data_IF_399381006301
#
_entry.id   IF_399381006301
#
_cell.length_a   1.000
_cell.length_b   1.000
_cell.length_c   1.000
_cell.angle_alpha   90.00
_cell.angle_beta   90.00
_cell.angle_gamma   90.00
#
_symmetry.space_group_name_H-M   'P 1'
#
loop_
_entity.id
_entity.type
_entity.pdbx_description
1 polymer ?
#
# COMPACT_ATOMS: atom_id res chain seq x y z
N UNK A 1 10.52 5.24 -30.66
CA UNK A 1 9.95 4.95 -29.37
C UNK A 1 10.45 5.36 -28.09
N UNK A 2 9.57 6.39 -27.75
CA UNK A 2 9.93 7.13 -26.28
C UNK A 2 8.45 6.85 -25.60
N UNK A 3 8.18 5.93 -24.76
CA UNK A 3 7.32 5.54 -24.40
C UNK A 3 7.69 5.53 -22.62
N UNK A 4 6.72 6.30 -22.00
CA UNK A 4 7.43 6.11 -20.09
C UNK A 4 5.63 5.58 -19.72
N UNK A 5 6.19 4.67 -18.50
CA UNK A 5 4.95 4.44 -17.84
C UNK A 5 3.94 5.47 -16.97
N UNK A 6 4.88 6.34 -16.82
CA UNK A 6 4.42 7.74 -15.85
C UNK A 6 3.48 7.39 -14.58
N UNK A 7 2.15 7.51 -14.98
CA UNK A 7 1.06 7.40 -13.68
C UNK A 7 0.06 6.56 -14.72
N UNK A 8 0.08 5.51 -15.56
CA UNK A 8 -0.32 4.64 -16.19
C UNK A 8 -0.12 3.36 -15.55
N UNK A 9 -0.84 2.36 -15.19
CA UNK A 9 -1.04 0.76 -15.03
C UNK A 9 0.64 0.34 -15.70
N UNK A 10 1.05 -1.12 -15.97
CA UNK A 10 1.93 -1.61 -16.30
C UNK A 10 1.01 -1.96 -17.41
N UNK A 11 -0.15 -2.34 -17.33
CA UNK A 11 -1.49 -2.76 -18.56
C UNK A 11 -1.37 -2.22 -19.80
N UNK A 12 -1.96 -0.82 -18.94
CA UNK A 12 -2.24 0.20 -20.17
C UNK A 12 -0.58 0.84 -20.86
N UNK A 13 0.21 1.16 -20.45
CA UNK A 13 1.72 1.02 -20.56
C UNK A 13 2.11 -0.31 -21.82
N UNK A 14 1.88 -1.51 -21.61
CA UNK A 14 1.87 -2.53 -21.97
C UNK A 14 1.31 -2.18 -23.59
N UNK A 15 0.02 -2.46 -23.32
CA UNK A 15 -0.97 -2.04 -24.79
C UNK A 15 -0.64 -0.91 -25.58
N UNK A 16 -0.07 0.04 -25.04
CA UNK A 16 0.33 1.50 -25.63
C UNK A 16 2.04 1.07 -26.34
N UNK A 17 2.74 0.54 -25.68
CA UNK A 17 4.41 0.06 -26.03
C UNK A 17 4.09 -1.57 -27.38
N UNK A 18 2.83 -2.30 -27.49
CA UNK A 18 2.63 -3.14 -28.67
C UNK A 18 2.03 -2.27 -29.73
N UNK A 19 1.22 -1.93 -29.25
CA UNK A 19 0.46 -0.50 -30.51
C UNK A 19 1.97 0.14 -31.33
N UNK A 20 2.98 0.94 -30.73
CA UNK A 20 3.75 1.59 -30.99
C UNK A 20 4.39 0.80 -31.84
N UNK A 21 5.05 -0.31 -31.34
CA UNK A 21 5.91 -1.40 -31.45
C UNK A 21 5.35 -2.15 -33.22
N UNK A 22 4.31 -1.65 -33.46
CA UNK A 22 3.66 -2.04 -34.87
C UNK A 22 4.37 -1.02 -35.99
N UNK A 23 4.42 -0.10 -35.48
CA UNK A 23 5.16 1.41 -36.43
C UNK A 23 6.60 1.43 -36.36
N UNK A 24 7.52 0.74 -35.72
CA UNK A 24 8.75 0.86 -35.32
C UNK A 24 9.29 -0.48 -35.51
N UNK A 25 9.19 -1.38 -36.25
CA UNK A 25 9.72 -2.61 -36.47
C UNK A 25 11.33 -2.32 -36.16
N UNK A 26 12.34 -1.48 -36.98
CA UNK A 26 13.43 -1.62 -36.65
C UNK A 26 14.24 -1.08 -35.20
N UNK A 27 13.00 -0.58 -34.91
CA UNK A 27 13.67 -0.31 -33.44
C UNK A 27 13.29 -1.78 -32.41
N UNK A 28 12.58 -2.07 -32.51
CA UNK A 28 12.34 -3.55 -31.24
C UNK A 28 12.51 -4.76 -32.53
N UNK A 29 13.25 -4.62 -33.47
CA UNK A 29 14.19 -5.54 -34.78
C UNK A 29 14.65 -6.95 -33.63
N UNK A 30 15.49 -7.05 -32.73
CA UNK A 30 16.19 -7.69 -31.59
C UNK A 30 14.98 -8.02 -30.45
N UNK A 31 14.80 -9.28 -30.38
CA UNK A 31 13.61 -9.86 -28.90
C UNK A 31 14.04 -9.09 -27.72
N UNK A 32 15.76 -9.24 -27.65
CA UNK A 32 16.40 -8.75 -26.05
C UNK A 32 16.24 -6.90 -26.21
N UNK A 33 16.53 -6.64 -27.34
CA UNK A 33 16.22 -5.04 -27.34
C UNK A 33 14.91 -4.25 -27.38
N UNK A 34 13.96 -5.32 -27.78
CA UNK A 34 12.69 -5.22 -27.40
C UNK A 34 12.16 -4.95 -25.96
N UNK A 35 12.91 -6.03 -25.09
CA UNK A 35 12.81 -6.26 -23.53
C UNK A 35 13.26 -4.96 -22.88
N UNK A 36 14.80 -4.81 -23.67
CA UNK A 36 15.17 -3.63 -22.41
C UNK A 36 14.34 -2.63 -23.14
N UNK A 37 14.21 -2.13 -24.08
CA UNK A 37 13.15 -1.18 -24.57
C UNK A 37 11.71 -0.92 -23.69
N UNK A 38 11.49 -2.12 -23.25
CA UNK A 38 10.23 -1.67 -22.11
C UNK A 38 10.67 -1.49 -21.14
N UNK A 39 11.81 -2.17 -20.66
CA UNK A 39 12.39 -1.78 -19.28
C UNK A 39 12.80 -0.30 -19.23
N UNK A 40 13.14 0.13 -19.91
CA UNK A 40 13.49 1.62 -19.86
C UNK A 40 12.62 2.66 -19.71
N UNK A 41 11.32 2.05 -19.99
CA UNK A 41 10.12 2.70 -19.91
C UNK A 41 9.28 2.69 -18.56
N UNK A 42 9.54 1.35 -17.68
CA UNK A 42 8.58 1.21 -16.84
C UNK A 42 8.92 1.55 -15.96
N UNK A 43 8.19 1.80 -14.86
CA UNK A 43 8.44 2.40 -13.61
C UNK A 43 9.47 1.97 -12.14
N UNK A 44 10.54 2.58 -11.43
CA UNK A 44 11.15 2.01 -10.75
C UNK A 44 10.66 0.66 -10.06
N UNK A 45 9.72 1.05 -9.38
CA UNK A 45 8.95 0.34 -8.95
C UNK A 45 9.08 -1.40 -9.01
N UNK A 46 8.91 -1.73 -10.09
CA UNK A 46 8.89 -3.06 -10.76
C UNK A 46 10.19 -3.44 -11.33
N UNK A 47 10.77 -2.10 -11.49
CA UNK A 47 12.03 -2.25 -13.31
C UNK A 47 13.43 -3.33 -12.27
N UNK A 48 13.81 -3.66 -10.71
CA UNK A 48 14.75 -4.08 -10.25
C UNK A 48 14.28 -5.93 -10.28
N UNK A 49 12.80 -6.06 -9.66
CA UNK A 49 12.36 -7.64 -9.86
C UNK A 49 12.56 -8.00 -11.74
N UNK A 50 12.34 -6.94 -12.49
CA UNK A 50 11.94 -7.55 -13.78
C UNK A 50 13.22 -7.66 -14.76
N UNK A 51 14.52 -6.85 -14.47
CA UNK A 51 15.91 -6.95 -14.86
C UNK A 51 16.21 -8.40 -14.29
N UNK A 52 16.07 -8.74 -12.86
CA UNK A 52 16.74 -9.70 -12.32
C UNK A 52 15.62 -11.01 -13.18
N UNK A 53 14.40 -11.30 -13.40
CA UNK A 53 14.14 -11.79 -14.89
C UNK A 53 14.53 -11.97 -15.91
N UNK A 54 14.91 -10.79 -15.95
CA UNK A 54 15.60 -11.02 -17.89
C UNK A 54 17.08 -11.47 -17.94
N UNK A 55 17.42 -12.05 -16.78
CA UNK A 55 18.59 -12.91 -16.76
C UNK A 55 18.57 -14.61 -17.33
N UNK A 56 17.31 -15.15 -17.06
CA UNK A 56 16.79 -15.81 -17.53
C UNK A 56 16.68 -16.32 -19.17
N UNK A 57 17.22 -17.28 -19.69
CA UNK A 57 17.22 -17.59 -20.98
C UNK A 57 16.01 -17.58 -21.97
N UNK A 58 14.94 -17.92 -20.77
CA UNK A 58 13.47 -18.95 -21.51
C UNK A 58 12.59 -17.18 -21.44
N UNK A 59 13.11 -16.36 -21.31
CA UNK A 59 12.17 -14.73 -20.98
C UNK A 59 11.89 -13.83 -22.63
N UNK A 60 10.57 -13.82 -22.77
CA UNK A 60 10.07 -13.35 -23.86
C UNK A 60 9.58 -11.85 -23.27
N UNK A 61 9.57 -11.04 -24.01
CA UNK A 61 8.21 -9.71 -24.16
C UNK A 61 6.99 -9.89 -23.69
N UNK A 62 6.39 -10.89 -23.78
CA UNK A 62 4.68 -11.12 -22.82
C UNK A 62 4.68 -11.76 -21.86
N UNK A 63 5.86 -12.62 -21.50
CA UNK A 63 6.05 -12.86 -19.95
C UNK A 63 6.51 -12.01 -18.96
N UNK A 64 7.33 -10.91 -19.69
CA UNK A 64 7.94 -9.90 -18.95
C UNK A 64 6.92 -9.37 -18.72
N UNK A 65 5.92 -8.78 -19.83
CA UNK A 65 4.72 -7.72 -19.41
C UNK A 65 4.00 -8.44 -18.00
N UNK A 66 3.61 -9.87 -18.42
CA UNK A 66 2.38 -10.31 -17.20
C UNK A 66 3.44 -10.33 -15.83
N UNK A 67 4.53 -10.84 -16.00
CA UNK A 67 5.36 -10.34 -14.53
C UNK A 67 5.39 -9.43 -13.89
N UNK A 68 5.85 -8.12 -14.41
CA UNK A 68 5.61 -7.00 -14.58
C UNK A 68 4.49 -6.39 -13.80
N UNK A 69 3.10 -6.85 -14.51
CA UNK A 69 1.86 -6.48 -13.88
C UNK A 69 1.06 -7.67 -12.56
N UNK A 70 1.62 -8.77 -12.22
CA UNK A 70 1.81 -9.10 -11.07
C UNK A 70 2.45 -8.30 -9.87
N UNK A 71 3.89 -7.79 -10.49
CA UNK A 71 4.21 -7.52 -8.90
C UNK A 71 3.98 -5.85 -8.74
N UNK A 72 3.44 -5.29 -9.64
CA UNK A 72 3.00 -3.93 -9.45
C UNK A 72 1.40 -4.01 -8.71
N UNK A 73 0.80 -5.27 -9.02
CA UNK A 73 -0.37 -5.70 -8.26
C UNK A 73 0.18 -6.13 -6.64
N UNK A 74 0.70 -6.79 -6.71
CA UNK A 74 1.53 -7.46 -5.40
C UNK A 74 2.09 -6.08 -4.13
N UNK A 75 2.67 -5.24 -5.10
CA UNK A 75 3.05 -4.19 -4.60
C UNK A 75 2.01 -3.30 -4.12
N UNK A 76 0.82 -2.94 -4.63
CA UNK A 76 -0.28 -2.16 -4.61
C UNK A 76 -1.25 -2.94 -3.13
N UNK A 77 -1.03 -3.93 -3.08
CA UNK A 77 -1.42 -4.90 -1.93
C UNK A 77 -0.43 -4.73 -0.97
N UNK A 78 0.63 -4.94 -0.80
CA UNK A 78 1.49 -4.64 0.17
C UNK A 78 1.75 -3.08 0.90
N UNK A 79 1.53 -2.61 0.45
CA UNK A 79 1.33 -1.08 0.90
C UNK A 79 -0.44 -0.76 1.09
N UNK A 80 -1.14 -1.55 1.27
CA UNK A 80 -2.74 -1.19 1.64
C UNK A 80 -2.65 -1.88 2.40
N UNK A 81 -1.63 -3.21 2.97
CA UNK A 81 -1.69 -4.23 4.04
C UNK A 81 -0.77 -3.56 5.64
N UNK A 82 0.18 -2.53 4.60
CA UNK A 82 1.12 -1.68 5.73
C UNK A 82 0.38 -0.61 6.26
N UNK A 83 -0.07 -0.27 5.40
CA UNK A 83 -1.55 0.72 5.99
C UNK A 83 -2.45 -0.04 7.24
N UNK A 84 -2.56 -0.90 7.31
CA UNK A 84 -3.15 -1.77 7.90
C UNK A 84 -2.44 -2.48 9.31
N UNK A 85 -1.20 -1.89 9.60
CA UNK A 85 -0.56 -2.51 10.55
C UNK A 85 -1.35 -2.36 11.99
N UNK A 86 -1.82 -3.53 12.37
CA UNK A 86 -2.46 -3.49 13.88
C UNK A 86 -0.92 -2.96 14.66
N UNK A 87 -1.42 -1.50 15.62
CA UNK A 87 -0.81 -1.38 16.59
C UNK A 87 -0.35 -2.29 17.34
N UNK A 88 0.87 -2.79 17.42
CA UNK A 88 1.03 -4.42 18.09
C UNK A 88 0.91 -3.49 20.00
N UNK A 89 0.08 -3.57 20.20
CA UNK A 89 -0.28 -3.56 21.77
C UNK A 89 0.09 -4.68 22.28
N UNK A 90 0.96 -4.38 23.36
CA UNK A 90 0.86 -4.77 24.57
C UNK A 90 2.25 -5.55 24.58
N UNK A 91 3.41 -5.60 24.96
CA UNK A 91 4.22 -5.81 25.97
C UNK A 91 4.57 -5.05 27.05
N UNK A 92 4.41 -4.52 27.99
CA UNK A 92 5.25 -4.00 28.94
C UNK A 92 6.16 -2.44 29.56
N UNK A 93 5.73 -1.57 29.09
CA UNK A 93 6.30 -0.03 30.22
C UNK A 93 5.16 -0.25 30.37
N UNK A 94 4.94 -0.40 32.30
CA UNK A 94 4.27 0.29 33.09
C UNK A 94 5.30 1.29 33.53
N UNK A 95 5.35 2.64 32.95
CA UNK A 95 5.63 3.77 32.78
C UNK A 95 4.33 4.10 34.43
N UNK A 96 5.20 5.23 35.94
CA UNK A 96 4.12 4.96 36.56
C UNK A 96 3.11 6.47 35.82
N UNK A 97 2.22 5.98 35.35
CA UNK A 97 1.30 7.18 35.08
C UNK A 97 0.95 7.42 36.38
N UNK A 98 1.39 8.64 36.94
CA UNK A 98 0.77 9.37 37.81
C UNK A 98 -0.75 10.03 37.80
N UNK A 99 -1.76 9.26 38.57
CA UNK A 99 -2.85 9.86 39.12
C UNK A 99 -2.92 11.20 39.07
N UNK A 100 -4.10 12.02 38.65
CA UNK A 100 -4.64 13.05 38.58
C UNK A 100 -5.11 13.42 40.14
N UNK A 101 -3.93 14.38 40.65
CA UNK A 101 -4.45 14.37 42.20
C UNK A 101 -5.91 15.00 42.28
N UNK A 102 -6.52 15.78 41.10
CA UNK A 102 -7.65 16.69 41.46
C UNK A 102 -8.93 15.28 41.26
N UNK A 103 -8.63 14.30 40.51
CA UNK A 103 -9.57 13.51 39.82
C UNK A 103 -9.26 11.88 40.28
N UNK A 104 -8.15 11.71 41.01
CA UNK A 104 -7.74 10.33 41.04
C UNK A 104 -7.94 9.18 40.11
N UNK A 105 -8.43 9.77 38.42
CA UNK A 105 -8.34 8.98 37.05
C UNK A 105 -7.34 9.51 36.30
N UNK A 106 -6.95 8.46 35.13
CA UNK A 106 -5.59 8.50 34.70
C UNK A 106 -5.91 9.56 33.00
N UNK A 107 -5.40 10.35 32.71
CA UNK A 107 -6.11 10.76 31.54
C UNK A 107 -4.26 11.85 31.00
N UNK A 108 -4.72 11.58 29.63
CA UNK A 108 -3.17 12.64 28.85
C UNK A 108 -3.59 13.57 28.79
N UNK A 109 -3.85 14.82 29.79
CA UNK A 109 -4.45 16.38 29.29
C UNK A 109 -4.50 17.25 30.66
N UNK A 110 -4.96 18.13 30.82
CA UNK A 110 -5.61 18.82 31.56
C UNK A 110 -6.92 18.49 32.22
N UNK A 111 -6.81 18.37 33.41
CA UNK A 111 -8.22 18.41 34.00
C UNK A 111 -9.21 18.97 34.63
N UNK A 112 -10.49 18.52 33.71
CA UNK A 112 -11.68 19.21 33.79
C UNK A 112 -12.74 19.36 35.13
N UNK A 113 -12.15 18.43 35.50
CA UNK A 113 -12.88 18.45 37.13
C UNK A 113 -13.44 19.38 37.93
N UNK A 114 -13.22 20.58 37.59
CA UNK A 114 -13.58 21.50 38.42
C UNK A 114 -13.92 23.04 37.32
N UNK A 115 -14.31 22.41 36.39
CA UNK A 115 -15.31 23.85 35.64
C UNK A 115 -16.86 23.00 35.52
N UNK A 116 -17.63 24.08 35.70
CA UNK A 116 -19.14 23.77 36.19
C UNK A 116 -19.67 23.53 34.78
N UNK A 117 -19.12 22.39 34.05
CA UNK A 117 -19.71 22.71 32.85
C UNK A 117 -19.70 21.17 31.96
N UNK A 118 -20.91 20.51 32.23
CA UNK A 118 -21.27 18.62 31.75
C UNK A 118 -21.32 19.41 30.47
N UNK A 119 -20.73 19.28 28.90
CA UNK A 119 -20.80 18.67 27.90
C UNK A 119 -20.45 17.78 27.40
N UNK A 120 -21.12 16.95 27.82
CA UNK A 120 -20.79 15.38 27.12
C UNK A 120 -20.95 15.62 25.45
N UNK A 121 -19.45 15.12 25.57
CA UNK A 121 -19.06 14.45 23.78
C UNK A 121 -18.61 12.98 24.04
N UNK A 122 -19.17 11.90 23.64
CA UNK A 122 -19.13 10.57 24.22
C UNK A 122 -18.03 9.74 23.04
N UNK A 123 -17.54 8.98 23.61
CA UNK A 123 -17.36 7.97 23.02
C UNK A 123 -17.60 6.60 23.57
N UNK A 124 -18.61 5.95 23.31
CA UNK A 124 -19.18 4.56 22.98
C UNK A 124 -18.45 3.79 24.34
N UNK A 125 -19.24 3.51 25.00
CA UNK A 125 -19.08 2.38 26.63
C UNK A 125 -19.73 1.26 25.55
N UNK A 126 -18.88 -0.18 25.32
CA UNK A 126 -19.45 -1.57 24.89
C UNK A 126 -20.22 -1.89 24.90
N UNK A 127 -20.67 -2.70 23.99
CA UNK A 127 -21.92 -3.81 23.41
C UNK A 127 -22.12 -4.43 24.23
N UNK A 128 -23.69 -3.72 24.76
CA UNK A 128 -24.49 -4.97 25.60
C UNK A 128 -24.69 -6.24 24.80
N UNK A 129 -25.13 -7.14 25.24
CA UNK A 129 -25.62 -8.42 24.93
C UNK A 129 -27.08 -8.84 25.73
N UNK A 130 -28.09 -8.45 25.12
CA UNK A 130 -29.31 -9.24 25.93
C UNK A 130 -30.29 -8.90 26.62
N UNK A 131 -31.33 -7.98 26.50
CA UNK A 131 -32.50 -8.15 26.96
C UNK A 131 -33.05 -8.37 27.97
N UNK A 132 -33.60 -7.62 28.77
CA UNK A 132 -34.76 -8.50 29.80
C UNK A 132 -36.25 -8.80 28.76
N UNK A 133 -36.76 -9.76 29.72
CA UNK A 133 -38.48 -10.12 29.19
C UNK A 133 -38.91 -9.54 30.05
N UNK A 134 -40.33 -9.00 30.42
CA UNK A 134 -40.65 -8.62 31.33
C UNK A 134 -42.49 -8.94 30.59
N UNK A 135 -42.71 -10.11 31.20
CA UNK A 135 -44.10 -9.85 31.94
C UNK A 135 -44.54 -11.22 32.57
#
# INVERSE_FOLDING_TARGET
MNLLQGGMSVQDYSFEFTQLSKYAPTIVANPRARMNKFMMGVSSLVEKECLTTMLLDDMDISRLMVYAQQIEESKIRETRQEGRMPRLDDFSHQSPKKRCPTCGKQHGGKCLARTDGCLAFGNKVHNMRDFPNLK
#
